data_IF_921951744583
#
_entry.id   IF_921951744583
#
_cell.length_a   1.000
_cell.length_b   1.000
_cell.length_c   1.000
_cell.angle_alpha   90.00
_cell.angle_beta   90.00
_cell.angle_gamma   90.00
#
_symmetry.space_group_name_H-M   'P 1'
#
loop_
_entity.id
_entity.type
_entity.pdbx_description
1 polymer ?
#
# COMPACT_ATOMS: atom_id res chain seq x y z
N UNK A 1 -40.03 -20.42 -47.17
CA UNK A 1 -39.41 -18.85 -46.44
C UNK A 1 -38.63 -19.75 -45.33
N UNK A 2 -37.42 -20.06 -45.52
CA UNK A 2 -36.67 -20.61 -44.17
C UNK A 2 -36.08 -19.24 -43.75
N UNK A 3 -36.04 -19.15 -42.25
CA UNK A 3 -35.53 -18.48 -41.54
C UNK A 3 -34.44 -19.41 -40.75
N UNK A 4 -33.06 -18.96 -41.36
CA UNK A 4 -31.88 -19.01 -40.79
C UNK A 4 -31.63 -18.62 -39.50
N UNK A 5 -31.78 -19.05 -38.16
CA UNK A 5 -31.38 -18.43 -36.64
C UNK A 5 -29.53 -18.70 -36.85
N UNK A 6 -29.27 -16.89 -36.08
CA UNK A 6 -27.93 -16.84 -36.15
C UNK A 6 -27.54 -17.07 -34.98
N UNK A 7 -26.58 -18.02 -34.31
CA UNK A 7 -26.65 -17.94 -32.98
C UNK A 7 -24.91 -17.33 -32.88
N UNK A 8 -25.02 -16.09 -32.50
CA UNK A 8 -24.19 -15.92 -32.08
C UNK A 8 -23.42 -16.51 -30.59
N UNK A 9 -22.46 -17.33 -30.99
CA UNK A 9 -21.50 -17.36 -29.27
C UNK A 9 -20.89 -16.31 -28.65
N UNK A 10 -21.02 -15.67 -27.60
CA UNK A 10 -20.19 -14.73 -26.92
C UNK A 10 -19.07 -15.51 -26.69
N UNK A 11 -17.97 -15.51 -27.11
CA UNK A 11 -16.54 -15.92 -26.20
C UNK A 11 -16.58 -15.36 -24.78
N UNK A 12 -17.13 -15.74 -23.52
CA UNK A 12 -16.25 -15.10 -22.34
C UNK A 12 -14.86 -15.65 -22.41
N UNK A 13 -14.04 -14.52 -22.55
CA UNK A 13 -12.79 -14.63 -22.28
C UNK A 13 -12.39 -14.57 -20.78
N UNK A 14 -11.99 -15.87 -20.15
CA UNK A 14 -11.72 -16.48 -18.96
C UNK A 14 -10.35 -15.75 -18.95
N UNK A 15 -10.62 -14.84 -17.87
CA UNK A 15 -9.39 -14.61 -17.60
C UNK A 15 -8.79 -15.62 -16.61
N UNK A 16 -7.37 -15.81 -16.85
CA UNK A 16 -6.70 -17.01 -16.47
C UNK A 16 -6.34 -16.12 -14.67
N UNK A 17 -7.05 -17.01 -13.48
CA UNK A 17 -6.44 -16.27 -12.42
C UNK A 17 -5.06 -17.29 -11.99
N UNK A 18 -4.17 -16.42 -11.75
CA UNK A 18 -3.23 -17.06 -11.16
C UNK A 18 -3.01 -17.69 -10.03
N UNK A 19 -2.59 -19.05 -10.26
CA UNK A 19 -2.78 -19.80 -9.14
C UNK A 19 -2.15 -19.85 -7.99
N UNK A 20 -1.06 -18.55 -8.18
CA UNK A 20 -0.27 -18.39 -6.79
C UNK A 20 -0.60 -17.07 -6.48
N UNK A 21 -1.27 -16.71 -5.15
CA UNK A 21 -1.73 -15.14 -4.51
C UNK A 21 -0.41 -14.70 -4.14
N UNK A 22 -0.17 -13.78 -5.43
CA UNK A 22 1.09 -12.75 -5.23
C UNK A 22 0.99 -11.54 -4.20
N UNK A 23 1.60 -12.34 -3.19
CA UNK A 23 1.53 -11.44 -2.20
C UNK A 23 2.09 -9.90 -2.49
N UNK A 24 1.46 -8.72 -2.35
CA UNK A 24 1.77 -7.70 -2.60
C UNK A 24 2.50 -6.21 -1.74
N UNK A 25 2.49 -7.04 -0.76
CA UNK A 25 3.41 -6.25 0.51
C UNK A 25 4.78 -6.97 0.56
N UNK A 26 5.61 -6.58 0.50
CA UNK A 26 6.93 -7.34 0.32
C UNK A 26 8.08 -6.79 1.75
N UNK A 27 8.99 -7.52 2.15
CA UNK A 27 10.27 -6.94 2.92
C UNK A 27 10.86 -7.73 2.83
N UNK A 28 12.35 -7.49 2.61
CA UNK A 28 13.81 -8.01 3.02
C UNK A 28 14.30 -8.55 4.02
N UNK A 29 13.37 -7.26 5.26
CA UNK A 29 13.86 -7.38 6.14
C UNK A 29 12.89 -8.29 7.14
N UNK A 30 13.29 -9.08 8.43
CA UNK A 30 12.15 -10.08 8.76
C UNK A 30 11.78 -9.67 10.29
N UNK A 31 11.85 -8.24 10.38
CA UNK A 31 11.85 -7.72 11.49
C UNK A 31 10.36 -6.53 10.75
N UNK A 32 10.57 -6.42 9.55
CA UNK A 32 9.24 -5.81 8.71
C UNK A 32 8.06 -6.38 8.81
N UNK A 33 7.83 -7.80 8.23
CA UNK A 33 7.86 -8.73 7.63
C UNK A 33 7.38 -9.34 8.81
N UNK A 34 7.49 -9.66 10.20
CA UNK A 34 6.97 -9.49 11.54
C UNK A 34 5.68 -8.82 11.85
N UNK A 35 6.34 -7.52 11.60
CA UNK A 35 5.21 -6.44 12.16
C UNK A 35 4.15 -6.11 10.51
N UNK A 36 4.07 -6.76 9.38
CA UNK A 36 3.23 -7.10 8.70
C UNK A 36 2.47 -8.32 9.08
N UNK A 37 2.85 -9.31 9.32
CA UNK A 37 1.93 -10.40 9.80
C UNK A 37 1.06 -10.11 11.15
N UNK A 38 2.17 -9.43 12.24
CA UNK A 38 1.48 -8.99 13.25
C UNK A 38 0.05 -8.25 13.04
N UNK A 39 0.39 -7.05 11.98
CA UNK A 39 -0.45 -5.80 12.17
C UNK A 39 -1.86 -6.31 11.31
N UNK A 40 -1.31 -7.52 10.14
CA UNK A 40 -2.73 -8.22 9.49
C UNK A 40 -3.44 -9.22 10.63
N UNK A 41 -2.78 -10.16 11.63
CA UNK A 41 -3.87 -10.74 12.40
C UNK A 41 -4.24 -10.33 13.54
N UNK A 42 -3.55 -8.95 13.95
CA UNK A 42 -4.24 -8.28 15.12
C UNK A 42 -5.03 -6.92 14.78
N UNK A 43 -4.88 -6.24 13.82
CA UNK A 43 -5.93 -5.04 13.20
C UNK A 43 -6.58 -5.37 11.87
N UNK A 44 -7.54 -4.91 12.23
CA UNK A 44 -8.56 -5.43 11.37
C UNK A 44 -8.40 -3.97 10.42
N UNK A 45 -8.13 -3.05 10.90
CA UNK A 45 -7.65 -1.93 10.05
C UNK A 45 -6.71 -2.20 9.06
N UNK A 46 -5.45 -2.80 9.69
CA UNK A 46 -4.39 -2.87 8.67
C UNK A 46 -4.82 -4.38 7.40
N UNK A 47 -5.19 -5.21 8.11
CA UNK A 47 -5.67 -6.73 7.30
C UNK A 47 -7.02 -5.68 6.03
N UNK A 48 -7.42 -4.63 6.48
CA UNK A 48 -8.43 -4.16 4.93
C UNK A 48 -7.47 -3.47 4.01
N UNK A 49 -6.54 -2.52 4.76
CA UNK A 49 -4.84 -2.12 4.06
C UNK A 49 -4.40 -3.13 2.75
N UNK A 50 -3.97 -4.48 3.64
CA UNK A 50 -3.63 -5.46 2.54
C UNK A 50 -4.67 -6.06 1.87
N UNK A 51 -5.90 -6.43 2.09
CA UNK A 51 -7.07 -6.67 1.23
C UNK A 51 -7.02 -5.84 -0.38
N UNK A 52 -6.83 -4.18 -0.03
CA UNK A 52 -7.12 -2.98 -0.76
C UNK A 52 -5.89 -3.33 -1.58
N UNK A 53 -4.97 -3.50 -1.63
CA UNK A 53 -3.51 -3.17 -1.72
C UNK A 53 -3.35 -4.93 -2.44
N UNK A 54 -3.55 -5.68 -1.77
CA UNK A 54 -3.53 -7.27 -3.03
C UNK A 54 -4.58 -7.26 -4.25
N UNK A 55 -5.81 -6.50 -3.85
CA UNK A 55 -6.25 -6.54 -4.66
C UNK A 55 -5.87 -5.28 -6.68
N UNK A 56 -5.42 -4.28 -5.83
CA UNK A 56 -5.12 -3.41 -6.51
C UNK A 56 -3.99 -3.78 -7.81
N UNK A 57 -3.16 -2.36 -8.50
CA UNK A 57 -2.15 -2.73 -9.71
C UNK A 57 -0.80 -2.44 -9.05
N UNK A 58 -0.50 -2.22 -7.73
CA UNK A 58 0.49 -1.57 -6.99
C UNK A 58 1.60 -3.34 -5.92
N UNK A 59 2.25 -3.10 -6.19
CA UNK A 59 3.65 -4.29 -5.59
C UNK A 59 4.55 -2.85 -4.78
N UNK A 60 4.40 -3.27 -3.16
CA UNK A 60 4.80 -2.27 -1.86
C UNK A 60 6.13 -3.28 -1.49
N UNK A 61 7.16 -2.48 -1.45
CA UNK A 61 8.91 -3.21 -1.12
C UNK A 61 8.21 -1.93 0.28
N UNK A 62 8.61 -2.97 1.40
CA UNK A 62 8.84 -1.70 2.84
C UNK A 62 9.82 -2.59 3.45
N UNK A 63 10.52 -1.86 3.01
CA UNK A 63 12.50 -2.03 4.09
C UNK A 63 12.93 -0.68 4.84
N UNK A 64 14.25 -1.76 5.58
CA UNK A 64 14.85 -0.69 6.21
C UNK A 64 15.47 0.12 5.70
N UNK A 65 15.47 1.59 6.17
CA UNK A 65 16.13 2.58 6.20
C UNK A 65 15.71 4.07 6.66
N UNK A 66 16.60 5.40 6.01
CA UNK A 66 16.04 6.53 6.32
C UNK A 66 15.20 7.01 6.01
N UNK A 67 14.26 8.24 6.42
CA UNK A 67 13.37 8.82 5.97
C UNK A 67 14.15 10.39 6.34
N UNK A 68 13.83 11.16 4.68
CA UNK A 68 14.16 12.60 5.29
C UNK A 68 12.72 12.93 6.12
N UNK A 69 12.80 14.09 7.18
CA UNK A 69 12.28 14.86 7.72
C UNK A 69 12.43 14.22 9.41
N UNK A 70 12.98 13.09 9.31
CA UNK A 70 13.33 12.32 10.85
C UNK A 70 11.95 11.42 10.95
N UNK A 71 11.71 11.48 10.11
CA UNK A 71 10.25 10.34 10.59
C UNK A 71 10.61 8.96 10.62
N UNK A 72 9.65 8.24 11.28
CA UNK A 72 10.06 6.88 12.04
C UNK A 72 9.77 6.17 10.48
N UNK A 73 8.73 5.99 9.65
CA UNK A 73 8.60 5.36 8.01
C UNK A 73 8.08 6.47 6.84
N UNK A 74 8.39 6.50 6.08
CA UNK A 74 7.50 6.98 4.77
C UNK A 74 7.82 6.39 3.31
N UNK A 75 6.62 6.86 2.48
CA UNK A 75 6.38 6.41 1.44
C UNK A 75 7.54 6.99 0.67
N UNK A 76 8.41 6.51 -0.37
CA UNK A 76 9.22 7.01 -0.90
C UNK A 76 8.73 7.45 -2.51
N UNK A 77 8.67 9.34 -2.64
CA UNK A 77 8.03 9.52 -3.71
C UNK A 77 8.74 8.98 -5.44
N UNK A 78 8.87 7.92 -5.29
CA UNK A 78 9.19 7.05 -6.40
C UNK A 78 8.24 6.14 -6.95
N UNK A 79 8.03 6.06 -8.48
CA UNK A 79 7.43 4.98 -9.21
C UNK A 79 7.93 4.39 -10.35
N UNK A 80 7.76 2.96 -10.19
CA UNK A 80 8.79 2.32 -10.71
C UNK A 80 7.71 1.46 -12.04
N UNK A 81 7.43 1.29 -13.17
CA UNK A 81 6.58 0.04 -13.85
C UNK A 81 7.32 -1.23 -14.13
N UNK A 82 6.39 -2.14 -13.68
CA UNK A 82 6.67 -3.76 -13.39
C UNK A 82 5.73 -4.19 -14.09
N UNK A 83 5.71 -4.58 -15.89
CA UNK A 83 4.41 -5.06 -16.16
C UNK A 83 3.62 -3.76 -15.84
N UNK A 84 2.09 -4.80 -15.77
CA UNK A 84 0.89 -4.12 -15.45
C UNK A 84 0.78 -3.39 -14.17
N UNK A 85 1.90 -3.36 -13.28
CA UNK A 85 1.83 -3.17 -11.99
C UNK A 85 3.04 -2.12 -11.65
N UNK A 86 2.44 -1.45 -10.67
CA UNK A 86 3.62 -0.07 -9.98
C UNK A 86 3.93 0.07 -9.34
N UNK A 87 5.21 -0.19 -8.60
CA UNK A 87 6.14 -0.29 -7.67
C UNK A 87 6.19 0.75 -7.02
N UNK A 88 5.62 0.65 -5.44
CA UNK A 88 5.98 1.76 -4.73
C UNK A 88 6.87 1.29 -3.89
N UNK A 89 7.74 2.21 -3.11
CA UNK A 89 9.24 1.86 -1.72
C UNK A 89 8.39 2.66 -0.68
N UNK A 90 8.60 1.96 0.75
CA UNK A 90 8.38 2.26 1.84
C UNK A 90 9.57 2.31 2.43
N UNK A 91 10.56 3.03 3.46
CA UNK A 91 11.05 2.70 4.01
C UNK A 91 10.82 3.18 5.51
N UNK A 92 11.54 2.08 6.17
CA UNK A 92 11.28 2.38 7.68
C UNK A 92 12.42 2.32 8.63
N UNK A 93 12.59 3.08 9.24
CA UNK A 93 14.03 3.89 10.38
C UNK A 93 13.35 2.87 11.74
N UNK A 94 14.16 1.51 11.56
CA UNK A 94 13.61 0.44 13.00
C UNK A 94 14.14 1.28 14.34
N UNK A 95 15.33 2.30 14.31
CA UNK A 95 16.01 2.74 15.51
C UNK A 95 14.46 3.77 16.12
N UNK A 96 13.68 4.19 15.02
CA UNK A 96 11.92 5.12 15.30
C UNK A 96 11.47 5.02 15.23
N UNK A 97 11.36 3.56 14.72
CA UNK A 97 9.73 2.70 15.08
C UNK A 97 10.05 1.97 16.22
N UNK A 98 10.04 1.94 17.55
CA UNK A 98 10.41 0.46 18.41
C UNK A 98 8.74 -0.14 18.43
N UNK A 99 8.78 -1.37 18.60
CA UNK A 99 7.81 -1.72 19.36
C UNK A 99 6.47 -2.21 18.77
N UNK A 100 5.27 -1.38 18.97
CA UNK A 100 3.96 -1.00 18.45
C UNK A 100 4.27 0.37 17.46
N UNK A 101 5.02 1.34 17.51
CA UNK A 101 5.50 2.37 16.80
C UNK A 101 5.85 1.50 15.36
N UNK A 102 6.37 0.51 15.24
CA UNK A 102 6.30 -0.20 13.45
C UNK A 102 5.56 -0.91 13.01
N UNK A 103 4.40 -1.07 13.48
CA UNK A 103 3.26 -1.61 13.25
C UNK A 103 2.44 -0.31 12.87
N UNK A 104 2.16 0.49 13.65
CA UNK A 104 1.57 1.77 13.27
C UNK A 104 2.25 2.48 12.37
N UNK A 105 3.61 2.67 12.39
CA UNK A 105 3.89 3.61 11.09
C UNK A 105 3.60 2.80 9.59
N UNK A 106 3.90 1.24 9.53
CA UNK A 106 3.51 0.41 8.38
C UNK A 106 2.67 1.15 7.95
N UNK A 107 1.35 0.75 9.28
CA UNK A 107 -0.18 1.18 8.78
C UNK A 107 -0.08 2.24 8.06
N UNK A 108 0.25 3.48 8.71
CA UNK A 108 0.36 4.53 8.31
C UNK A 108 0.60 4.58 6.60
N UNK A 109 1.90 4.23 6.34
CA UNK A 109 2.57 4.55 5.08
C UNK A 109 1.67 3.28 3.89
N UNK A 110 1.34 2.61 4.40
CA UNK A 110 0.33 1.77 3.74
C UNK A 110 -1.65 2.34 3.06
N UNK A 111 -1.57 3.23 3.94
CA UNK A 111 -3.26 3.81 4.16
C UNK A 111 -2.43 4.96 2.47
N UNK A 112 -0.85 5.72 2.88
CA UNK A 112 -0.81 6.83 1.55
C UNK A 112 -0.16 5.31 0.51
N UNK A 113 0.14 4.35 0.21
CA UNK A 113 -0.26 3.41 -0.99
C UNK A 113 -1.98 2.94 -1.74
N UNK A 114 -2.48 3.06 -0.51
CA UNK A 114 -4.05 3.04 -0.49
C UNK A 114 -4.64 4.24 -1.74
N UNK A 115 -3.99 5.52 -0.69
CA UNK A 115 -4.50 7.05 -1.73
C UNK A 115 -3.75 6.90 -2.75
N UNK A 116 -2.59 6.91 -3.34
CA UNK A 116 -2.01 6.05 -4.56
C UNK A 116 -2.99 5.12 -5.70
N UNK A 117 -3.93 4.10 -4.93
CA UNK A 117 -4.58 3.09 -6.00
C UNK A 117 -5.36 3.64 -6.59
N UNK A 118 -6.18 5.10 -5.65
CA UNK A 118 -7.38 5.42 -6.21
C UNK A 118 -7.22 6.55 -7.71
N UNK A 119 -5.77 6.92 -7.78
CA UNK A 119 -5.29 7.22 -9.25
C UNK A 119 -4.51 7.05 -9.69
N UNK A 120 -5.39 5.71 -10.88
CA UNK A 120 -4.58 5.05 -11.90
C UNK A 120 -3.37 5.59 -12.63
N UNK A 121 -3.27 7.23 -13.16
CA UNK A 121 -2.78 8.11 -14.23
C UNK A 121 -1.47 8.35 -13.25
N UNK A 122 -1.18 8.22 -11.78
CA UNK A 122 0.18 8.05 -11.30
C UNK A 122 1.36 6.90 -12.00
N UNK A 123 1.97 7.27 -12.79
CA UNK A 123 2.88 6.73 -13.41
C UNK A 123 4.32 6.73 -13.28
N UNK A 124 4.72 7.60 -12.89
CA UNK A 124 6.01 8.72 -12.30
C UNK A 124 5.89 9.33 -10.41
N UNK A 125 7.56 9.83 -10.94
CA UNK A 125 7.59 10.35 -9.24
C UNK A 125 7.04 11.98 -8.78
N UNK A 126 7.09 12.43 -10.04
CA UNK A 126 6.25 13.79 -10.35
C UNK A 126 4.90 13.86 -10.15
N UNK A 127 4.55 12.81 -10.80
CA UNK A 127 2.92 12.56 -10.68
C UNK A 127 3.05 12.02 -8.96
N UNK A 128 3.34 11.11 -8.33
CA UNK A 128 3.07 11.31 -7.05
C UNK A 128 3.58 12.03 -6.51
N UNK A 129 4.32 12.99 -6.59
CA UNK A 129 4.59 14.28 -5.94
C UNK A 129 3.45 15.50 -5.97
N UNK A 130 3.02 15.68 -6.92
CA UNK A 130 2.00 16.27 -7.07
C UNK A 130 0.59 15.93 -6.75
N UNK A 131 0.06 14.71 -6.70
CA UNK A 131 -0.61 14.21 -6.03
C UNK A 131 -1.03 13.99 -4.74
N UNK A 132 0.30 14.09 -3.70
CA UNK A 132 0.09 14.43 -2.51
C UNK A 132 0.17 16.24 -2.20
N UNK A 133 0.96 16.79 -3.20
CA UNK A 133 0.76 18.30 -3.29
C UNK A 133 -0.81 18.76 -2.95
N UNK A 134 -1.25 18.27 -3.81
CA UNK A 134 -2.78 18.19 -4.16
C UNK A 134 -4.12 17.83 -2.79
N UNK A 135 -3.71 16.50 -2.07
CA UNK A 135 -4.16 15.91 -1.08
C UNK A 135 -3.57 15.84 0.34
N UNK A 136 -2.80 16.29 0.71
CA UNK A 136 -1.50 16.65 1.83
C UNK A 136 -1.93 17.70 1.87
N UNK A 137 -1.39 17.54 3.69
CA UNK A 137 -1.06 19.27 4.27
C UNK A 137 0.20 18.87 4.27
N UNK A 138 0.55 19.66 3.30
CA UNK A 138 2.22 20.87 2.41
C UNK A 138 2.46 21.15 4.26
N UNK A 139 3.63 20.68 5.16
CA UNK A 139 4.33 21.20 5.85
C UNK A 139 5.62 20.65 6.60
N UNK A 140 6.90 21.81 6.05
CA UNK A 140 8.25 21.14 6.12
C UNK A 140 8.54 20.02 5.40
N UNK A 141 8.06 19.92 3.90
CA UNK A 141 7.81 19.07 3.20
C UNK A 141 7.54 17.64 3.42
N UNK A 142 6.45 17.39 4.13
CA UNK A 142 5.70 16.82 4.37
C UNK A 142 4.30 16.41 3.58
N UNK A 143 3.97 15.41 3.41
CA UNK A 143 2.84 15.20 2.54
C UNK A 143 1.77 14.30 3.04
N UNK A 144 1.24 14.85 4.69
CA UNK A 144 0.41 14.05 5.51
C UNK A 144 -1.08 14.25 5.34
N UNK A 145 -1.69 13.08 5.30
CA UNK A 145 -2.96 13.51 4.56
C UNK A 145 -3.61 13.09 6.55
N UNK A 146 -5.02 13.37 6.95
CA UNK A 146 -5.66 13.43 8.42
C UNK A 146 -6.05 11.86 8.20
N UNK A 147 -6.57 10.95 7.29
CA UNK A 147 -6.69 9.96 6.64
C UNK A 147 -5.49 9.13 7.08
N UNK A 148 -4.35 9.25 6.91
CA UNK A 148 -3.30 8.21 6.88
C UNK A 148 -2.59 8.13 8.55
N UNK A 149 -2.85 9.76 9.28
CA UNK A 149 -2.69 9.52 10.37
C UNK A 149 -3.83 9.11 11.41
N UNK A 150 -5.10 9.41 11.12
CA UNK A 150 -5.92 7.92 12.03
C UNK A 150 -5.61 6.86 11.48
N UNK A 151 -5.37 6.65 10.41
CA UNK A 151 -5.46 4.96 10.04
C UNK A 151 -3.95 4.22 11.03
N UNK A 152 -3.09 5.15 10.94
CA UNK A 152 -2.05 4.47 12.05
C UNK A 152 -2.42 4.86 13.32
N UNK A 153 -3.18 5.32 14.01
CA UNK A 153 -3.08 5.67 15.70
C UNK A 153 -4.50 4.55 15.64
N UNK A 154 -5.32 4.18 14.87
CA UNK A 154 -6.33 2.46 14.62
C UNK A 154 -5.39 1.12 14.96
N UNK A 155 -4.69 1.13 13.87
CA UNK A 155 -3.91 0.36 14.18
C UNK A 155 -3.04 0.33 15.07
N UNK A 156 -2.31 0.79 15.56
CA UNK A 156 -1.80 0.89 16.91
C UNK A 156 -2.76 0.59 18.21
N UNK A 157 -3.79 1.34 18.31
CA UNK A 157 -4.97 1.08 19.19
C UNK A 157 -4.87 -0.76 19.31
N UNK A 158 -5.52 -1.21 17.77
CA UNK A 158 -6.02 -2.53 17.48
C UNK A 158 -5.08 -3.63 17.86
N UNK A 159 -3.51 -3.11 17.04
CA UNK A 159 -2.43 -4.23 17.10
C UNK A 159 -2.00 -4.55 18.60
N UNK A 160 -2.00 -3.13 19.14
CA UNK A 160 -0.86 -3.41 20.71
C UNK A 160 -1.73 -2.98 21.69
N UNK A 161 -3.13 -3.38 21.76
CA UNK A 161 -4.10 -3.94 22.95
C UNK A 161 -3.31 -4.51 23.96
N UNK A 162 -2.94 -4.53 25.30
CA UNK A 162 -2.90 -5.67 25.87
C UNK A 162 -1.33 -6.05 26.09
N UNK A 163 -0.23 -5.03 25.58
CA UNK A 163 1.28 -4.80 25.46
C UNK A 163 1.21 -4.10 27.10
#
# INVERSE_FOLDING_TARGET
>A
MLVAALCVVAAESMVAQDPYPVVRIRSHSARIKGAIAEGTARSATFRRLVEVIDAGDVLVYADEGECKHDVPACLLLSVTIAGSYRVLQIRVNLRKAPGCKLVESIGHELHHVVEVLSERRIRTGSQLYHFFEGIGQTGLGRFETAEALNVGLDVAREACRGR
#
